data_IF_587843234019
#
_entry.id   IF_587843234019
#
_cell.length_a   1.000
_cell.length_b   1.000
_cell.length_c   1.000
_cell.angle_alpha   90.00
_cell.angle_beta   90.00
_cell.angle_gamma   90.00
#
_symmetry.space_group_name_H-M   'P 1'
#
loop_
_entity.id
_entity.type
_entity.pdbx_description
1 polymer ?
#
# COMPACT_ATOMS: atom_id res chain seq x y z
N UNK A 1 -12.17 21.35 -29.06
CA UNK A 1 -12.48 21.75 -27.93
C UNK A 1 -12.00 21.02 -26.80
N UNK A 2 -10.91 21.57 -25.97
CA UNK A 2 -10.42 20.48 -24.75
C UNK A 2 -11.61 20.04 -23.74
N UNK A 3 -12.12 18.76 -23.26
CA UNK A 3 -12.95 18.16 -22.28
C UNK A 3 -12.38 17.59 -21.33
N UNK A 4 -12.11 17.57 -20.13
CA UNK A 4 -11.74 16.54 -18.98
C UNK A 4 -13.08 16.02 -18.47
N UNK A 5 -12.68 14.63 -18.41
CA UNK A 5 -13.98 14.10 -17.43
C UNK A 5 -12.87 13.13 -16.81
N UNK A 6 -13.36 12.76 -15.44
CA UNK A 6 -13.23 11.96 -14.35
C UNK A 6 -13.83 10.70 -14.35
N UNK A 7 -13.77 9.67 -14.84
CA UNK A 7 -14.82 8.33 -15.16
C UNK A 7 -13.95 7.15 -14.32
N UNK A 8 -15.42 6.52 -13.58
CA UNK A 8 -15.17 5.31 -13.09
C UNK A 8 -14.63 4.29 -13.76
N UNK A 9 -13.45 3.37 -13.17
CA UNK A 9 -13.02 2.37 -14.41
C UNK A 9 -13.85 0.80 -14.47
N UNK A 10 -14.39 1.27 -13.27
CA UNK A 10 -15.26 -0.43 -13.83
C UNK A 10 -16.49 0.03 -14.57
N UNK A 11 -16.89 1.21 -15.05
CA UNK A 11 -17.78 1.02 -15.88
C UNK A 11 -17.24 1.62 -17.20
N UNK A 12 -15.73 1.91 -17.84
CA UNK A 12 -15.12 2.08 -18.63
C UNK A 12 -13.81 1.51 -19.10
N UNK A 13 -14.10 -0.17 -18.99
CA UNK A 13 -13.66 -1.12 -19.19
C UNK A 13 -12.27 -0.55 -20.30
N UNK A 14 -12.80 -0.34 -21.34
CA UNK A 14 -11.67 0.42 -22.38
C UNK A 14 -10.50 1.13 -22.05
N UNK A 15 -10.71 1.68 -21.09
CA UNK A 15 -9.11 2.49 -19.88
C UNK A 15 -8.33 1.41 -19.20
N UNK A 16 -8.88 0.48 -18.69
CA UNK A 16 -8.20 -0.44 -18.11
C UNK A 16 -6.77 -0.91 -18.52
N UNK A 17 -6.04 -0.85 -19.98
CA UNK A 17 -5.08 -1.48 -19.86
C UNK A 17 -4.36 0.01 -20.01
N UNK A 18 -4.88 1.44 -20.29
CA UNK A 18 -3.82 2.65 -20.38
C UNK A 18 -3.54 3.22 -18.64
N UNK A 19 -4.81 2.96 -17.77
CA UNK A 19 -4.59 3.12 -16.46
C UNK A 19 -3.22 1.99 -16.28
N UNK A 20 -3.30 0.74 -16.23
CA UNK A 20 -1.70 -0.33 -16.05
C UNK A 20 -0.65 0.40 -17.07
N UNK A 21 -0.55 0.60 -17.54
CA UNK A 21 0.68 0.81 -18.33
C UNK A 21 0.92 2.71 -17.35
N UNK A 22 -0.10 3.66 -17.05
CA UNK A 22 0.63 4.70 -16.78
C UNK A 22 0.99 4.18 -14.83
N UNK A 23 0.21 3.85 -14.60
CA UNK A 23 0.56 3.63 -12.86
C UNK A 23 2.03 2.49 -12.91
N UNK A 24 2.17 1.61 -13.67
CA UNK A 24 3.31 0.68 -14.02
C UNK A 24 4.64 1.45 -14.40
N UNK A 25 4.18 2.79 -15.08
CA UNK A 25 5.51 3.87 -15.67
C UNK A 25 6.14 4.36 -14.25
N UNK A 26 5.18 4.55 -13.59
CA UNK A 26 5.92 5.17 -11.85
C UNK A 26 5.98 4.59 -10.86
N UNK A 27 5.17 3.47 -10.94
CA UNK A 27 5.21 2.09 -9.98
C UNK A 27 5.44 0.79 -10.68
N UNK A 28 6.54 0.19 -10.55
CA UNK A 28 7.00 -0.83 -11.41
C UNK A 28 6.34 -2.23 -10.56
N UNK A 29 5.36 -2.58 -11.45
CA UNK A 29 4.47 -3.97 -10.81
C UNK A 29 3.91 -4.84 -12.02
N UNK A 30 4.15 -6.29 -12.09
CA UNK A 30 3.44 -7.02 -12.90
C UNK A 30 1.58 -6.53 -13.83
N UNK A 31 2.70 -6.68 -14.82
CA UNK A 31 1.20 -6.43 -15.49
C UNK A 31 -0.31 -6.97 -15.19
N UNK A 32 -0.58 -8.20 -14.97
CA UNK A 32 -1.80 -9.10 -14.34
C UNK A 32 -1.65 -8.76 -12.83
N UNK A 33 -0.69 -8.63 -12.07
CA UNK A 33 -1.32 -8.15 -10.45
C UNK A 33 -1.87 -6.64 -10.62
N UNK A 34 -1.43 -5.87 -11.60
CA UNK A 34 -1.95 -4.40 -11.82
C UNK A 34 -3.20 -4.31 -12.09
N UNK A 35 -3.74 -5.00 -13.34
CA UNK A 35 -4.79 -5.52 -13.61
C UNK A 35 -5.90 -5.93 -13.20
N UNK A 36 -5.40 -7.01 -12.30
CA UNK A 36 -6.48 -7.84 -11.17
C UNK A 36 -6.90 -6.72 -10.12
N UNK A 37 -5.77 -5.75 -9.60
CA UNK A 37 -6.15 -4.45 -8.54
C UNK A 37 -7.17 -3.78 -8.96
N UNK A 38 -6.41 -3.27 -10.16
CA UNK A 38 -7.81 -2.02 -11.15
C UNK A 38 -9.11 -3.15 -10.97
N UNK A 39 -8.86 -4.76 -11.39
CA UNK A 39 -10.44 -5.04 -11.79
C UNK A 39 -11.44 -5.10 -10.38
N UNK A 40 -10.75 -4.91 -8.93
CA UNK A 40 -11.53 -4.67 -8.25
C UNK A 40 -11.84 -3.43 -7.89
N UNK A 41 -12.16 -2.38 -8.61
CA UNK A 41 -12.81 -1.28 -8.77
C UNK A 41 -14.29 -1.64 -9.05
N UNK A 42 -15.15 -0.85 -8.03
CA UNK A 42 -16.41 -1.12 -8.26
C UNK A 42 -16.92 0.22 -7.38
N UNK A 43 -18.30 0.16 -7.36
CA UNK A 43 -19.04 1.72 -6.83
C UNK A 43 -19.20 1.55 -5.15
N UNK A 44 -18.63 0.03 -4.64
CA UNK A 44 -18.70 0.29 -3.33
C UNK A 44 -17.43 -0.03 -2.82
N UNK A 45 -16.41 0.82 -3.53
CA UNK A 45 -15.62 0.77 -3.31
C UNK A 45 -14.15 -0.46 -2.75
N UNK A 46 -13.38 -0.77 -3.49
CA UNK A 46 -11.91 0.24 -4.11
C UNK A 46 -12.83 0.53 -5.08
N UNK A 47 -12.89 1.96 -5.69
CA UNK A 47 -13.27 2.70 -6.66
C UNK A 47 -11.71 3.52 -7.76
N UNK A 48 -11.44 2.67 -8.79
CA UNK A 48 -10.57 3.73 -9.13
C UNK A 48 -11.23 4.23 -10.36
N UNK A 49 -10.40 5.58 -10.63
CA UNK A 49 -10.57 6.65 -11.33
C UNK A 49 -9.95 7.13 -12.10
N UNK A 50 -10.21 7.27 -13.43
CA UNK A 50 -9.35 7.88 -14.69
C UNK A 50 -9.64 9.54 -14.63
N UNK A 51 -8.55 10.12 -15.20
CA UNK A 51 -8.37 11.14 -15.90
C UNK A 51 -8.66 11.04 -17.27
N UNK A 52 -9.56 11.62 -18.21
CA UNK A 52 -10.03 11.68 -19.75
C UNK A 52 -9.55 12.91 -20.01
N UNK A 53 -8.48 12.89 -20.91
CA UNK A 53 -8.80 14.12 -21.97
C UNK A 53 -8.90 14.03 -23.28
N UNK A 54 -10.15 14.83 -23.79
CA UNK A 54 -10.80 14.41 -24.64
C UNK A 54 -10.44 15.50 -25.67
N UNK A 55 -10.04 15.48 -27.52
CA UNK A 55 -9.88 16.34 -28.08
C UNK A 55 -10.95 16.61 -29.12
N UNK A 56 -11.21 17.12 -29.88
CA UNK A 56 -12.32 17.36 -30.82
C UNK A 56 -12.02 16.03 -32.34
N UNK A 57 -10.46 15.95 -32.74
CA UNK A 57 -9.83 15.51 -34.04
C UNK A 57 -9.00 13.87 -33.12
N UNK A 58 -9.06 13.92 -31.96
CA UNK A 58 -7.95 12.95 -31.37
C UNK A 58 -8.77 11.83 -30.61
N UNK A 59 -8.13 10.55 -30.57
CA UNK A 59 -8.49 9.35 -29.43
C UNK A 59 -8.77 9.98 -28.17
N UNK A 60 -9.37 9.59 -27.42
CA UNK A 60 -9.69 9.99 -25.67
C UNK A 60 -8.14 9.56 -25.11
N UNK A 61 -7.69 10.38 -24.39
CA UNK A 61 -6.38 10.21 -23.85
C UNK A 61 -6.38 9.65 -22.34
N UNK A 62 -5.81 8.72 -21.49
CA UNK A 62 -5.83 8.35 -19.99
C UNK A 62 -4.68 9.52 -19.65
N UNK A 63 -4.72 10.49 -18.73
CA UNK A 63 -3.72 11.22 -18.37
C UNK A 63 -3.53 11.46 -17.10
N UNK A 64 -4.48 10.93 -16.50
CA UNK A 64 -4.27 10.40 -14.76
C UNK A 64 -4.72 9.66 -14.05
N UNK A 65 -5.11 9.05 -13.06
CA UNK A 65 -5.71 8.27 -11.96
C UNK A 65 -5.78 8.35 -10.60
N UNK A 66 -6.57 8.56 -10.13
CA UNK A 66 -6.86 8.07 -8.36
C UNK A 66 -7.14 6.72 -7.90
N UNK A 67 -7.35 6.38 -6.61
CA UNK A 67 -8.05 5.21 -6.22
C UNK A 67 -8.90 5.38 -5.04
N UNK A 68 -10.09 5.33 -4.68
CA UNK A 68 -10.56 5.78 -3.90
C UNK A 68 -10.93 4.92 -2.82
N UNK A 69 -10.29 4.25 -1.32
CA UNK A 69 -11.04 3.56 -1.00
C UNK A 69 -11.64 3.55 0.45
N UNK A 70 -12.22 2.70 1.19
CA UNK A 70 -12.83 2.69 2.97
C UNK A 70 -11.41 2.92 3.64
N UNK A 71 -12.10 4.11 4.65
CA UNK A 71 -11.20 3.63 6.17
C UNK A 71 -12.02 2.53 7.11
N UNK A 72 -11.54 2.04 7.51
CA UNK A 72 -12.43 0.54 8.44
C UNK A 72 -12.46 1.49 9.73
N UNK A 73 -13.36 1.27 10.14
CA UNK A 73 -13.96 1.87 11.55
C UNK A 73 -14.19 3.43 11.43
N UNK A 74 -14.31 3.78 10.39
CA UNK A 74 -14.88 5.13 9.99
C UNK A 74 -16.12 5.34 8.37
N UNK A 75 -16.81 5.57 8.83
CA UNK A 75 -17.74 5.11 7.81
C UNK A 75 -17.93 7.09 6.86
N UNK A 76 -17.30 7.95 7.34
CA UNK A 76 -17.23 9.31 6.90
C UNK A 76 -16.20 9.53 6.44
N UNK A 77 -15.10 8.52 6.77
CA UNK A 77 -14.36 8.48 6.25
C UNK A 77 -13.25 8.19 4.49
N UNK A 78 -12.64 8.42 3.25
CA UNK A 78 -12.06 7.39 2.47
C UNK A 78 -10.73 7.84 2.52
N UNK A 79 -9.90 7.11 2.29
CA UNK A 79 -8.78 7.19 1.38
C UNK A 79 -8.37 7.08 0.13
N UNK A 80 -7.58 8.47 -0.22
CA UNK A 80 -7.37 8.68 -1.48
C UNK A 80 -5.72 7.93 -1.88
N UNK A 81 -5.75 7.12 -2.97
CA UNK A 81 -4.22 6.51 -2.92
C UNK A 81 -4.13 6.19 -4.70
N UNK A 82 -3.07 6.26 -5.06
CA UNK A 82 -2.17 5.97 -6.47
C UNK A 82 -2.55 7.24 -7.14
N UNK A 83 -2.35 8.15 -6.74
CA UNK A 83 -2.64 9.41 -7.15
C UNK A 83 -1.80 9.95 -8.53
N UNK A 84 -1.86 10.23 -9.71
CA UNK A 84 -1.00 10.03 -10.71
C UNK A 84 -1.47 10.93 -12.24
N UNK A 85 -0.53 11.75 -12.93
CA UNK A 85 -0.65 12.57 -13.92
C UNK A 85 0.63 11.91 -14.85
N UNK A 86 0.50 11.89 -16.05
CA UNK A 86 1.27 11.09 -16.96
C UNK A 86 2.66 12.63 -16.90
N UNK A 87 4.08 12.12 -17.32
CA UNK A 87 4.74 13.13 -17.09
C UNK A 87 4.94 14.44 -18.68
N UNK A 88 4.00 14.08 -19.48
CA UNK A 88 3.80 15.39 -20.59
C UNK A 88 2.37 15.96 -20.16
N UNK A 89 2.17 15.55 -19.20
CA UNK A 89 0.93 16.65 -18.58
C UNK A 89 0.88 17.05 -17.57
N UNK A 90 2.04 16.70 -16.46
CA UNK A 90 2.58 17.63 -15.20
C UNK A 90 3.20 18.84 -15.65
N UNK A 91 2.67 19.98 -14.14
CA UNK A 91 2.46 21.26 -14.85
C UNK A 91 1.60 22.15 -14.87
N UNK A 92 1.00 21.30 -15.67
CA UNK A 92 -0.02 21.63 -16.41
C UNK A 92 -1.43 21.99 -15.28
N UNK A 93 -1.62 21.80 -13.86
CA UNK A 93 -2.52 22.15 -13.00
C UNK A 93 -3.25 20.46 -12.68
N UNK A 94 -3.03 20.09 -13.40
CA UNK A 94 -3.82 18.47 -14.34
C UNK A 94 -3.97 17.88 -12.73
N UNK A 95 -2.99 17.59 -11.97
CA UNK A 95 -2.33 17.28 -10.59
C UNK A 95 -3.99 17.66 -9.71
N UNK A 96 -4.38 19.17 -9.48
CA UNK A 96 -4.90 19.34 -8.74
C UNK A 96 -6.01 19.06 -9.18
N UNK A 97 -6.72 19.31 -10.45
CA UNK A 97 -7.95 18.64 -11.13
C UNK A 97 -8.15 17.51 -10.55
N UNK A 98 -7.43 16.72 -10.80
CA UNK A 98 -7.42 14.96 -10.22
C UNK A 98 -7.71 15.06 -8.88
N UNK A 99 -7.30 15.89 -7.80
CA UNK A 99 -7.45 15.61 -6.58
C UNK A 99 -9.27 16.20 -6.04
N UNK A 100 -9.41 17.23 -7.20
CA UNK A 100 -10.44 17.73 -6.74
C UNK A 100 -11.66 17.42 -7.27
N UNK A 101 -12.03 16.52 -8.40
CA UNK A 101 -12.58 15.71 -9.14
C UNK A 101 -13.03 14.61 -8.24
N UNK A 102 -11.94 13.96 -7.97
CA UNK A 102 -11.74 12.56 -6.78
C UNK A 102 -12.37 13.52 -5.54
N UNK A 103 -12.32 14.41 -4.83
CA UNK A 103 -12.82 14.98 -3.69
C UNK A 103 -14.28 15.28 -4.11
N UNK A 104 -14.82 15.68 -4.84
CA UNK A 104 -16.01 15.69 -5.58
C UNK A 104 -16.98 14.17 -5.61
N UNK A 105 -15.91 13.45 -6.26
CA UNK A 105 -16.63 11.78 -6.44
C UNK A 105 -16.38 11.57 -5.02
N UNK A 106 -15.83 11.38 -3.75
CA UNK A 106 -15.79 11.44 -2.90
C UNK A 106 -17.12 11.90 -1.70
N UNK A 107 -17.18 13.05 -2.06
CA UNK A 107 -18.52 14.06 -1.39
C UNK A 107 -20.07 13.24 -1.85
N UNK A 108 -19.73 12.87 -3.41
CA UNK A 108 -21.20 12.53 -3.76
C UNK A 108 -21.29 11.05 -3.25
N UNK A 109 -20.28 10.18 -2.50
CA UNK A 109 -20.58 9.29 -1.95
C UNK A 109 -20.86 9.44 -0.83
N UNK A 110 -21.00 10.53 -0.07
CA UNK A 110 -21.31 10.81 1.54
C UNK A 110 -19.97 11.03 2.52
N UNK A 111 -18.98 10.72 1.78
CA UNK A 111 -17.58 11.08 2.48
C UNK A 111 -17.94 12.72 2.98
N UNK A 112 -16.76 12.92 4.09
CA UNK A 112 -16.94 14.07 4.55
C UNK A 112 -15.39 14.74 5.13
N UNK A 113 -14.35 13.75 5.08
CA UNK A 113 -12.83 13.48 5.01
C UNK A 113 -12.10 12.56 4.51
N UNK A 114 -11.24 13.01 3.56
CA UNK A 114 -10.38 12.70 2.97
C UNK A 114 -9.16 12.25 3.23
N UNK A 115 -8.49 10.88 3.51
CA UNK A 115 -6.98 10.88 3.72
C UNK A 115 -6.16 10.57 2.76
N UNK A 116 -4.90 10.22 3.21
CA UNK A 116 -3.84 10.40 2.29
C UNK A 116 -2.50 10.05 2.77
N UNK A 117 -1.72 9.64 2.14
CA UNK A 117 -0.08 9.54 2.54
C UNK A 117 0.47 9.38 1.18
N UNK A 118 2.09 10.60 1.44
CA UNK A 118 2.99 10.57 0.58
C UNK A 118 4.04 10.43 0.97
N UNK A 119 5.50 10.46 0.44
CA UNK A 119 7.02 10.48 0.39
C UNK A 119 7.44 11.67 0.41
N UNK A 120 7.19 12.40 -0.85
CA UNK A 120 7.84 13.68 -0.98
C UNK A 120 6.82 14.69 -2.30
N UNK A 121 5.50 14.41 -1.76
CA UNK A 121 4.54 15.82 -2.34
C UNK A 121 3.78 16.43 -1.08
N UNK A 122 4.20 16.48 -0.15
CA UNK A 122 3.25 17.01 0.98
C UNK A 122 3.01 18.43 0.64
N UNK A 123 3.60 19.02 0.16
CA UNK A 123 3.68 21.05 -0.13
C UNK A 123 2.52 20.47 -1.36
N UNK A 124 2.55 19.43 -2.35
CA UNK A 124 1.40 20.10 -3.27
C UNK A 124 0.37 19.47 -2.35
N UNK A 125 0.10 18.34 -1.34
CA UNK A 125 -1.18 18.68 -0.74
C UNK A 125 -1.58 19.46 0.05
N UNK A 126 -0.62 20.22 0.67
CA UNK A 126 -0.68 21.38 1.55
C UNK A 126 -1.40 22.35 0.69
N UNK A 127 -0.68 22.52 -0.77
CA UNK A 127 -1.34 23.81 -1.25
C UNK A 127 -3.11 23.35 -1.87
N UNK A 128 -3.52 22.20 -1.47
CA UNK A 128 -4.86 22.00 -2.13
C UNK A 128 -5.62 21.39 -0.50
N UNK A 129 -5.19 22.30 0.62
CA UNK A 129 -5.56 22.20 1.75
C UNK A 129 -5.69 20.93 2.38
N UNK A 130 -4.60 19.70 2.57
CA UNK A 130 -4.96 18.96 3.32
C UNK A 130 -3.03 19.39 4.47
N UNK A 131 -3.74 18.44 5.45
CA UNK A 131 -2.79 19.03 6.33
C UNK A 131 -2.24 18.02 7.25
N UNK A 132 -1.13 17.77 7.94
CA UNK A 132 -0.29 16.79 8.50
C UNK A 132 -1.00 15.82 9.74
N UNK A 133 -1.71 14.79 9.51
CA UNK A 133 -2.16 13.59 10.43
C UNK A 133 -1.57 12.69 11.18
N UNK A 134 -1.84 12.02 12.13
CA UNK A 134 -1.54 10.79 12.61
C UNK A 134 -1.77 9.71 11.69
N UNK A 135 -1.22 8.47 11.22
CA UNK A 135 -1.61 7.62 10.12
C UNK A 135 -2.87 6.67 11.07
N UNK A 136 -3.68 6.33 9.48
CA UNK A 136 -5.01 5.83 9.54
C UNK A 136 -5.05 4.44 9.90
N UNK A 137 -5.38 3.55 10.25
CA UNK A 137 -5.41 2.33 10.48
C UNK A 137 -6.35 1.63 9.64
N UNK A 138 -6.18 0.48 9.21
CA UNK A 138 -7.62 -0.05 8.11
C UNK A 138 -7.73 0.13 7.00
N UNK A 139 -7.03 0.87 6.03
CA UNK A 139 -7.67 0.63 4.34
C UNK A 139 -8.08 -0.14 3.57
N UNK A 140 -8.90 -0.53 3.25
CA UNK A 140 -9.61 -1.58 2.42
C UNK A 140 -9.07 -1.36 1.37
N UNK A 141 -8.69 -2.33 0.88
CA UNK A 141 -7.75 -2.83 -0.86
C UNK A 141 -6.15 -2.31 -0.64
N UNK A 142 -5.49 -2.35 0.50
CA UNK A 142 -4.04 -1.92 0.88
C UNK A 142 -3.91 -3.52 1.72
N UNK A 143 -4.19 -4.68 1.44
CA UNK A 143 -3.86 -5.57 2.10
C UNK A 143 -2.50 -6.21 1.71
N UNK A 144 -1.60 -6.08 0.63
CA UNK A 144 -0.47 -5.83 0.41
C UNK A 144 0.52 -5.50 1.55
N UNK A 145 -0.15 -3.72 2.29
CA UNK A 145 0.89 -3.44 2.84
C UNK A 145 0.41 -4.03 4.71
N UNK A 146 -0.64 -4.32 4.84
CA UNK A 146 -0.86 -4.36 6.24
C UNK A 146 -0.65 -6.12 6.13
N UNK A 147 -0.13 -6.85 4.90
CA UNK A 147 0.24 -8.32 5.21
C UNK A 147 1.86 -7.83 5.40
N UNK A 148 2.50 -7.39 4.82
CA UNK A 148 4.11 -7.01 4.55
C UNK A 148 4.21 -6.31 6.33
N UNK A 149 3.31 -5.40 6.54
CA UNK A 149 3.25 -4.69 8.17
C UNK A 149 3.40 -6.22 9.03
N UNK A 150 2.11 -7.14 9.20
CA UNK A 150 2.01 -8.50 9.82
C UNK A 150 3.10 -9.15 9.94
N UNK A 151 3.27 -9.34 8.82
CA UNK A 151 5.12 -10.36 8.69
C UNK A 151 6.16 -9.54 8.84
N UNK A 152 6.36 -8.21 9.25
CA UNK A 152 7.17 -7.77 10.22
C UNK A 152 7.02 -8.04 11.58
N UNK A 153 5.90 -8.36 11.86
CA UNK A 153 5.66 -8.71 13.61
C UNK A 153 5.98 -10.02 13.82
N UNK A 154 4.92 -10.98 12.96
CA UNK A 154 5.29 -12.42 13.21
C UNK A 154 6.71 -13.19 13.02
N UNK A 155 7.96 -12.24 12.73
CA UNK A 155 9.01 -12.89 12.76
C UNK A 155 9.67 -13.21 14.49
N UNK A 156 8.46 -12.19 15.12
CA UNK A 156 9.16 -12.43 16.62
C UNK A 156 8.08 -12.90 17.81
N UNK A 157 7.36 -14.00 17.48
CA UNK A 157 5.97 -14.20 17.95
C UNK A 157 6.45 -15.77 18.20
N UNK A 158 7.30 -16.41 16.88
CA UNK A 158 7.88 -18.12 17.20
C UNK A 158 8.69 -18.59 18.26
N UNK A 159 9.46 -17.52 19.02
CA UNK A 159 9.91 -18.16 20.38
C UNK A 159 9.97 -17.93 21.30
N UNK A 160 8.20 -19.21 22.16
CA UNK A 160 7.97 -18.69 23.00
C UNK A 160 6.85 -19.96 23.05
N UNK A 161 7.06 -21.23 23.36
CA UNK A 161 5.63 -21.94 23.81
C UNK A 161 6.18 -22.85 24.82
N UNK A 162 5.78 -22.90 26.18
CA UNK A 162 6.24 -23.89 27.17
C UNK A 162 5.50 -24.95 27.08
N UNK A 163 6.30 -26.25 27.08
CA UNK A 163 6.03 -27.39 27.31
C UNK A 163 5.57 -27.80 28.93
N UNK A 164 4.19 -27.94 29.27
CA UNK A 164 3.50 -28.67 30.19
C UNK A 164 3.49 -29.90 30.48
N UNK A 165 4.21 -30.25 31.17
CA UNK A 165 4.02 -31.55 31.66
C UNK A 165 2.80 -32.54 31.75
N UNK A 166 3.04 -33.55 31.82
CA UNK A 166 2.32 -34.49 32.55
C UNK A 166 3.40 -36.00 32.82
N UNK A 167 3.07 -36.44 34.22
CA UNK A 167 3.87 -37.85 34.87
C UNK A 167 2.75 -39.08 34.24
N UNK A 168 3.91 -39.97 34.57
CA UNK A 168 3.53 -41.09 35.23
C UNK A 168 4.87 -42.15 35.10
N UNK A 169 4.93 -42.46 36.62
CA UNK A 169 5.72 -43.21 37.38
C UNK A 169 5.98 -44.75 36.39
N UNK A 170 7.58 -45.51 36.19
CA UNK A 170 7.91 -46.25 37.20
C UNK A 170 9.76 -46.61 37.03
N UNK A 171 10.36 -46.58 38.10
CA UNK A 171 11.11 -47.50 38.94
C UNK A 171 12.19 -48.28 38.07
N UNK A 172 13.36 -47.99 38.33
CA UNK A 172 14.90 -48.78 38.60
C UNK A 172 15.86 -48.64 38.25
N UNK A 173 16.56 -48.56 39.33
CA UNK A 173 18.06 -48.02 39.37
C UNK A 173 18.97 -49.50 39.29
N UNK A 174 20.37 -49.53 39.13
CA UNK A 174 21.19 -48.91 38.55
C UNK A 174 22.45 -49.96 38.01
N UNK A 175 23.29 -49.12 36.65
CA UNK A 175 24.51 -49.61 36.54
C UNK A 175 24.93 -49.27 35.67
N UNK A 176 26.34 -49.08 36.47
CA UNK A 176 27.30 -48.41 36.15
C UNK A 176 28.52 -49.05 34.81
N UNK A 177 28.33 -48.46 33.37
CA UNK A 177 29.76 -49.04 32.78
C UNK A 177 30.13 -47.22 32.18
N UNK A 178 31.44 -47.08 32.36
CA UNK A 178 32.18 -46.31 31.58
C UNK A 178 32.63 -46.49 29.95
N UNK A 179 32.35 -45.76 29.73
CA UNK A 179 32.89 -46.13 27.94
C UNK A 179 33.48 -44.37 27.97
N UNK A 180 34.93 -44.38 27.60
CA UNK A 180 35.69 -43.39 27.50
C UNK A 180 35.69 -42.48 26.38
N UNK A 181 35.29 -41.29 25.97
CA UNK A 181 36.32 -40.58 25.05
C UNK A 181 36.03 -40.96 23.72
N UNK A 182 35.62 -39.90 23.02
CA UNK A 182 35.93 -39.45 21.02
C UNK A 182 35.03 -38.11 21.31
N UNK A 183 35.89 -37.10 20.70
CA UNK A 183 35.50 -36.10 19.16
C UNK A 183 35.19 -35.05 20.23
N UNK A 184 35.49 -33.62 20.91
CA UNK A 184 34.98 -32.37 21.06
C UNK A 184 35.48 -31.93 19.34
N UNK A 185 34.83 -32.14 18.70
CA UNK A 185 34.71 -30.99 17.10
C UNK A 185 35.13 -29.70 17.86
N UNK A 186 36.30 -28.71 17.07
CA UNK A 186 35.65 -27.54 17.54
C UNK A 186 34.62 -26.61 16.89
N UNK A 187 34.14 -25.70 17.65
CA UNK A 187 33.09 -24.85 17.89
C UNK A 187 33.32 -24.30 16.42
N UNK A 188 32.02 -24.22 15.54
CA UNK A 188 32.04 -23.93 14.48
C UNK A 188 32.74 -22.01 14.87
N UNK A 189 33.50 -21.51 13.68
CA UNK A 189 33.96 -20.28 13.38
C UNK A 189 32.84 -19.42 13.47
N UNK A 190 33.11 -18.34 14.38
CA UNK A 190 31.58 -17.04 14.92
C UNK A 190 31.11 -16.03 13.03
N UNK A 191 30.11 -16.10 13.19
CA UNK A 191 29.55 -15.51 11.61
C UNK A 191 30.56 -14.15 11.80
N UNK A 192 30.83 -13.71 10.52
CA UNK A 192 31.43 -12.89 10.19
C UNK A 192 30.53 -11.55 10.30
N UNK A 193 31.03 -10.33 11.13
CA UNK A 193 30.28 -8.88 12.00
C UNK A 193 29.72 -8.90 10.26
N UNK A 194 27.93 -8.77 10.26
CA UNK A 194 27.24 -7.91 10.05
C UNK A 194 27.44 -6.85 9.08
N UNK A 195 27.55 -6.43 8.18
CA UNK A 195 28.02 -4.08 7.63
C UNK A 195 26.95 -4.08 8.48
N UNK A 196 27.63 -2.47 8.37
CA UNK A 196 26.84 -1.79 9.30
C UNK A 196 25.49 -1.54 8.21
N UNK A 197 24.55 -1.57 9.46
CA UNK A 197 23.03 -1.36 8.65
C UNK A 197 23.50 0.29 8.22
N UNK A 198 23.16 0.41 6.42
CA UNK A 198 23.30 1.43 6.01
C UNK A 198 21.69 1.91 5.70
N UNK A 199 21.48 2.79 6.94
CA UNK A 199 20.32 3.79 7.05
C UNK A 199 19.86 4.10 6.01
N UNK A 200 19.64 3.39 5.02
CA UNK A 200 18.70 4.19 3.92
C UNK A 200 17.69 5.45 4.06
N UNK A 201 18.00 6.51 3.82
CA UNK A 201 17.22 7.40 4.14
C UNK A 201 16.11 7.30 3.87
N UNK A 202 15.02 5.90 4.65
CA UNK A 202 13.78 5.75 4.27
C UNK A 202 12.41 7.12 4.77
N UNK A 203 12.58 7.57 3.06
CA UNK A 203 11.78 9.16 3.52
C UNK A 203 10.33 8.56 3.82
N UNK A 204 10.25 9.25 5.25
CA UNK A 204 9.36 9.00 5.89
C UNK A 204 7.83 9.61 5.04
N UNK A 205 7.22 8.68 5.69
CA UNK A 205 6.28 8.50 4.64
C UNK A 205 4.55 9.23 5.48
N UNK A 206 4.62 10.50 5.13
CA UNK A 206 3.46 11.31 5.47
C UNK A 206 2.31 11.31 5.43
N UNK A 207 1.35 11.35 6.65
CA UNK A 207 -0.36 11.12 6.09
C UNK A 207 -0.30 12.69 6.58
N UNK A 208 -1.43 12.55 5.45
CA UNK A 208 -2.43 13.83 5.66
C UNK A 208 -4.01 13.23 5.28
N UNK A 209 -4.62 14.78 5.91
CA UNK A 209 -5.84 14.73 6.04
C UNK A 209 -6.74 15.84 5.38
N UNK A 210 -7.94 15.96 4.93
CA UNK A 210 -9.08 16.85 4.68
C UNK A 210 -10.14 17.09 4.84
N UNK A 211 -11.13 17.39 5.23
CA UNK A 211 -12.39 18.13 5.65
C UNK A 211 -12.68 18.47 4.08
N UNK A 212 -14.23 17.43 3.57
CA UNK A 212 -14.88 17.77 2.16
C UNK A 212 -15.46 19.02 2.28
#
# INVERSE_FOLDING_TARGET
>A
ELRMELVELHDHPEYMNACCNILNNEWKRSHAARFHSLSKSSSNLPASLALIKHQDDRESQVIGHAKLCRVLHDDKACFIESVIVIPEERGKGFGKLVMKLTEDYARKKGFTRCYLSTHDKEQFYRGIGYTVCPPVCGVSGTMDHMERFLRLFDVKASESSPQDSKSLTHGCSPRETHVKNANQLPPPPSPPPLPPLQVSSTLMQVWMMKQL
#
